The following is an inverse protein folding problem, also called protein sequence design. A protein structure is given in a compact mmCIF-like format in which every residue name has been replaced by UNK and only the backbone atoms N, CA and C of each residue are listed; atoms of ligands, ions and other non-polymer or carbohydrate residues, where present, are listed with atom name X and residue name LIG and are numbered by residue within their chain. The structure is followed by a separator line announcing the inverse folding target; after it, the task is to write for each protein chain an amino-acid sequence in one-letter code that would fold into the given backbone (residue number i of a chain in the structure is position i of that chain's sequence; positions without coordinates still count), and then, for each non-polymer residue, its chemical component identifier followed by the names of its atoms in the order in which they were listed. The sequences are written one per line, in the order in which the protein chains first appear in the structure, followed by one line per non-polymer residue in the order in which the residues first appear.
data_IF_916539050740
#
_entry.id   IF_916539050740
#
_cell.length_a   1.000
_cell.length_b   1.000
_cell.length_c   1.000
_cell.angle_alpha   90.00
_cell.angle_beta   90.00
_cell.angle_gamma   90.00
#
_symmetry.space_group_name_H-M   'P 1'
#
loop_
_entity.id
_entity.type
_entity.pdbx_description
1 polymer ?
#
# COMPACT_ATOMS: atom_id res chain seq x y z
N UNK A 1 -19.90 4.57 14.89
CA UNK A 1 -19.61 5.98 14.30
C UNK A 1 -18.47 6.24 13.59
N UNK A 2 -18.56 6.28 12.12
CA UNK A 2 -17.43 6.49 11.53
C UNK A 2 -17.02 7.87 11.58
N UNK A 3 -15.49 8.16 11.81
CA UNK A 3 -14.86 8.91 12.36
C UNK A 3 -14.69 9.94 11.00
N UNK A 4 -15.22 11.28 10.86
CA UNK A 4 -15.26 11.73 9.95
C UNK A 4 -14.14 12.52 9.44
N UNK A 5 -13.44 11.96 8.44
CA UNK A 5 -12.37 12.82 8.13
C UNK A 5 -12.41 13.78 7.07
N UNK A 6 -11.70 14.48 7.34
CA UNK A 6 -11.71 15.63 6.60
C UNK A 6 -10.64 16.27 5.65
N UNK A 7 -10.81 17.36 4.78
CA UNK A 7 -10.01 17.46 3.97
C UNK A 7 -8.75 18.11 4.18
N UNK A 8 -8.64 18.82 5.71
CA UNK A 8 -7.92 19.72 6.05
C UNK A 8 -6.98 18.54 7.37
N UNK A 9 -7.33 17.48 7.22
CA UNK A 9 -6.61 16.63 8.21
C UNK A 9 -5.50 15.83 7.02
N UNK A 10 -6.32 15.40 5.88
CA UNK A 10 -5.24 15.04 4.59
C UNK A 10 -4.89 15.56 3.82
N UNK A 11 -4.64 16.93 4.02
CA UNK A 11 -3.80 18.20 3.63
C UNK A 11 -2.29 18.29 3.89
N UNK A 12 -2.12 17.80 5.28
CA UNK A 12 -0.78 17.80 5.75
C UNK A 12 0.03 16.28 5.22
N UNK A 13 -0.33 15.05 4.44
CA UNK A 13 0.03 14.11 4.42
C UNK A 13 0.86 14.27 3.20
N UNK A 14 1.99 13.80 3.02
CA UNK A 14 2.95 13.47 1.83
C UNK A 14 1.91 13.51 0.67
N UNK A 15 1.90 12.31 0.25
CA UNK A 15 0.80 11.41 -0.02
C UNK A 15 -0.33 12.28 -0.86
N UNK A 16 -1.09 13.26 -0.02
CA UNK A 16 -2.21 13.91 -0.54
C UNK A 16 -2.06 14.51 -1.62
N UNK A 17 -3.53 14.74 -2.92
CA UNK A 17 -2.75 15.79 -3.87
C UNK A 17 -3.06 17.05 -3.49
N UNK A 18 -3.01 17.61 -2.14
CA UNK A 18 -3.76 18.96 -2.07
C UNK A 18 -4.32 19.95 -2.73
N UNK A 19 -2.85 20.36 -3.74
CA UNK A 19 -2.77 21.43 -4.78
C UNK A 19 -4.01 21.15 -5.69
N UNK A 20 -4.58 20.01 -5.89
CA UNK A 20 -5.50 19.92 -6.66
C UNK A 20 -7.40 19.60 -6.08
N UNK A 21 -7.27 19.18 -4.79
CA UNK A 21 -8.37 18.48 -3.90
C UNK A 21 -9.34 19.66 -3.60
N UNK A 22 -10.54 19.41 -3.98
CA UNK A 22 -11.18 19.81 -3.40
C UNK A 22 -12.42 19.95 -2.69
N UNK A 23 -12.80 18.53 -2.57
CA UNK A 23 -13.82 17.87 -1.47
C UNK A 23 -13.39 16.32 -1.48
N UNK A 24 -13.84 15.78 -0.16
CA UNK A 24 -13.74 14.42 0.66
C UNK A 24 -15.29 13.97 0.80
N UNK A 25 -15.73 13.07 0.67
CA UNK A 25 -17.34 12.40 0.94
C UNK A 25 -17.08 11.41 1.27
N UNK A 26 -18.17 10.62 2.40
CA UNK A 26 -18.02 9.35 2.21
C UNK A 26 -18.76 8.33 1.21
N UNK A 27 -17.75 7.75 0.90
CA UNK A 27 -18.64 6.52 -0.49
C UNK A 27 -18.84 5.21 0.13
N UNK A 28 -20.45 5.27 -0.62
CA UNK A 28 -21.05 3.54 0.01
C UNK A 28 -20.20 2.28 -0.87
N UNK A 29 -18.68 2.15 -0.52
CA UNK A 29 -18.49 1.08 -1.45
C UNK A 29 -18.95 -0.01 -0.17
N UNK A 30 -18.70 -1.29 -0.66
CA UNK A 30 -17.89 -2.84 -0.22
C UNK A 30 -16.56 -2.41 -0.19
N UNK A 31 -15.91 -2.79 1.03
CA UNK A 31 -14.42 -2.51 1.47
C UNK A 31 -14.00 -3.39 2.49
N UNK A 32 -12.82 -3.54 2.30
CA UNK A 32 -11.97 -4.30 3.32
C UNK A 32 -12.21 -4.34 4.55
N UNK A 33 -12.53 -5.04 5.85
CA UNK A 33 -12.10 -4.72 7.34
C UNK A 33 -10.94 -4.30 7.66
N UNK A 34 -10.99 -3.22 8.26
CA UNK A 34 -9.73 -2.36 8.51
C UNK A 34 -9.60 -0.90 7.56
N UNK A 35 -10.26 -0.81 6.53
CA UNK A 35 -10.55 0.32 5.77
C UNK A 35 -12.13 0.79 5.60
N UNK A 36 -12.12 2.49 5.17
CA UNK A 36 -13.07 3.09 4.87
C UNK A 36 -13.15 3.57 3.35
N UNK A 37 -14.43 3.21 2.28
CA UNK A 37 -14.45 4.35 1.30
C UNK A 37 -14.50 5.33 1.63
N UNK A 38 -13.64 6.22 0.53
CA UNK A 38 -14.40 7.74 0.64
C UNK A 38 -14.20 8.27 -0.93
N UNK A 39 -14.66 9.26 -1.21
CA UNK A 39 -14.52 9.88 -2.96
C UNK A 39 -13.82 11.11 -2.70
N UNK A 40 -12.87 11.42 -3.01
CA UNK A 40 -11.76 12.64 -3.48
C UNK A 40 -12.08 13.07 -5.12
N UNK A 41 -12.73 14.15 -4.48
CA UNK A 41 -13.19 15.19 -6.14
C UNK A 41 -11.84 15.92 -5.67
N UNK A 42 -11.61 16.13 -7.13
CA UNK A 42 -10.23 17.28 -7.91
C UNK A 42 -10.97 17.77 -8.35
N UNK A 43 -10.32 19.09 -8.63
CA UNK A 43 -10.27 19.98 -9.95
C UNK A 43 -10.55 19.30 -11.45
N UNK A 44 -10.13 17.60 -11.42
CA UNK A 44 -10.23 17.27 -12.86
C UNK A 44 -11.22 16.03 -12.93
N UNK A 45 -11.23 15.43 -11.86
CA UNK A 45 -12.19 14.03 -11.77
C UNK A 45 -12.56 13.66 -10.13
N UNK A 46 -13.05 12.42 -9.98
CA UNK A 46 -13.67 12.38 -9.22
C UNK A 46 -12.60 10.96 -8.32
N UNK A 47 -12.13 10.78 -7.91
CA UNK A 47 -11.55 9.48 -7.45
C UNK A 47 -12.02 8.46 -6.25
N UNK A 48 -12.04 7.36 -6.49
CA UNK A 48 -11.99 6.47 -5.30
C UNK A 48 -10.99 6.39 -4.05
N UNK A 49 -10.91 6.31 -2.66
CA UNK A 49 -9.62 6.11 -1.84
C UNK A 49 -10.63 5.22 -0.93
N UNK A 50 -9.50 5.14 -0.64
CA UNK A 50 -9.50 3.86 0.74
C UNK A 50 -8.76 3.73 1.46
N UNK A 51 -9.25 4.42 2.63
CA UNK A 51 -8.64 5.10 3.99
C UNK A 51 -8.25 3.78 5.04
N UNK A 52 -7.27 3.58 5.36
CA UNK A 52 -6.79 2.56 6.67
C UNK A 52 -8.08 2.97 8.19
N UNK A 53 -8.10 2.18 8.55
CA UNK A 53 -9.05 2.38 9.86
C UNK A 53 -8.38 2.14 11.15
N UNK A 54 -8.37 2.93 12.34
CA UNK A 54 -7.52 2.02 13.66
C UNK A 54 -5.96 2.52 13.15
N UNK A 55 -5.41 1.96 14.10
CA UNK A 55 -3.73 1.91 14.45
C UNK A 55 -3.08 0.99 13.35
N UNK A 56 -2.75 1.84 11.74
CA UNK A 56 -1.68 0.88 10.89
C UNK A 56 -0.36 0.91 11.60
N UNK A 57 -0.01 1.80 12.96
CA UNK A 57 1.62 1.14 13.37
C UNK A 57 1.43 0.25 14.14
N UNK A 58 0.16 -0.54 14.55
CA UNK A 58 -0.02 -1.80 15.43
C UNK A 58 0.38 -2.94 14.87
N UNK A 59 0.80 -3.99 14.92
CA UNK A 59 0.85 -5.33 14.29
C UNK A 59 -0.41 -6.18 14.25
N UNK A 60 -1.48 -5.50 15.33
CA UNK A 60 -2.71 -6.61 15.39
C UNK A 60 -4.12 -5.81 14.10
N UNK A 61 -3.55 -4.70 13.69
CA UNK A 61 -4.51 -4.61 13.34
C UNK A 61 -3.87 -5.02 11.55
N UNK A 62 -2.66 -5.40 10.91
CA UNK A 62 -2.33 -6.11 10.16
C UNK A 62 -2.67 -7.69 10.40
N UNK A 63 -2.53 -7.62 11.68
CA UNK A 63 -2.88 -9.41 11.64
C UNK A 63 -4.67 -9.77 11.56
N UNK A 64 -5.26 -8.40 11.57
CA UNK A 64 -6.70 -8.55 11.14
C UNK A 64 -6.97 -8.29 9.37
N UNK A 65 -6.00 -7.53 8.85
CA UNK A 65 -6.54 -7.06 7.64
C UNK A 65 -6.05 -8.08 6.37
N UNK A 66 -4.32 -8.73 6.82
CA UNK A 66 -3.84 -9.39 5.97
C UNK A 66 -4.11 -10.66 5.71
N UNK A 67 -4.82 -11.64 6.70
CA UNK A 67 -5.03 -13.10 6.75
C UNK A 67 -6.33 -12.93 6.37
N UNK A 68 -7.22 -12.43 6.35
CA UNK A 68 -9.05 -12.56 6.03
C UNK A 68 -9.18 -11.50 4.66
N UNK A 69 -8.65 -10.67 4.18
CA UNK A 69 -8.69 -9.97 3.06
C UNK A 69 -9.90 -9.27 3.17
N UNK A 70 -10.79 -9.52 4.63
CA UNK A 70 -12.16 -8.62 4.41
C UNK A 70 -13.27 -8.26 4.28
N UNK A 71 -13.01 -8.71 2.95
CA UNK A 71 -13.95 -8.58 1.86
C UNK A 71 -13.59 -8.20 0.39
N UNK A 72 -12.08 -7.69 0.45
CA UNK A 72 -10.90 -7.76 -0.86
C UNK A 72 -10.37 -8.98 -0.57
N UNK A 73 -10.09 -8.89 -2.37
CA UNK A 73 -9.46 -10.02 -3.13
C UNK A 73 -8.26 -10.21 -2.42
N UNK A 74 -7.38 -10.83 -1.74
CA UNK A 74 -5.79 -11.47 -1.83
C UNK A 74 -5.42 -12.17 -3.13
N UNK A 75 -4.28 -11.66 -3.71
CA UNK A 75 -3.57 -12.47 -4.33
C UNK A 75 -2.16 -12.75 -3.92
N UNK A 76 -1.82 -14.04 -4.61
CA UNK A 76 -0.31 -13.97 -3.83
C UNK A 76 -0.39 -14.84 -2.92
N UNK A 77 1.04 -15.02 -2.02
CA UNK A 77 1.08 -15.73 -0.50
C UNK A 77 1.34 -14.20 0.83
N UNK A 78 0.65 -14.42 1.72
CA UNK A 78 0.68 -13.06 2.49
C UNK A 78 1.68 -13.68 3.10
N UNK A 79 2.70 -12.23 3.72
CA UNK A 79 3.73 -12.23 4.54
C UNK A 79 2.83 -13.15 5.84
N UNK A 80 3.64 -13.73 6.39
CA UNK A 80 3.23 -14.06 7.99
C UNK A 80 3.49 -12.79 9.39
N UNK A 81 2.68 -12.17 9.85
CA UNK A 81 2.41 -11.41 10.36
C UNK A 81 2.34 -11.72 12.12
N UNK A 82 2.45 -13.05 12.32
CA UNK A 82 2.26 -13.54 13.84
C UNK A 82 3.57 -13.65 14.07
N UNK A 83 3.84 -13.09 15.44
CA UNK A 83 5.31 -12.55 16.14
C UNK A 83 5.92 -11.75 15.79
N UNK A 84 5.48 -11.32 14.01
CA UNK A 84 6.43 -10.36 13.72
C UNK A 84 6.58 -8.78 14.11
N UNK A 85 7.07 -7.93 13.61
CA UNK A 85 7.06 -6.56 14.02
C UNK A 85 6.66 -5.62 12.64
N UNK A 86 5.70 -4.54 13.15
CA UNK A 86 5.76 -3.50 12.21
C UNK A 86 6.74 -2.14 12.18
N UNK A 87 7.32 -1.67 11.25
CA UNK A 87 7.62 -0.12 11.31
C UNK A 87 7.32 0.74 10.29
N UNK A 88 7.24 1.85 10.77
CA UNK A 88 6.48 2.73 9.53
C UNK A 88 7.92 3.24 8.89
N UNK A 89 8.00 3.44 7.68
CA UNK A 89 9.23 4.09 6.43
C UNK A 89 8.60 5.39 6.30
N UNK A 90 9.14 6.19 6.12
CA UNK A 90 9.19 7.34 5.96
C UNK A 90 9.46 7.43 3.99
N UNK A 91 8.43 7.51 3.55
CA UNK A 91 7.99 7.96 1.78
C UNK A 91 7.36 9.10 1.75
N UNK A 92 8.28 9.53 0.59
CA UNK A 92 7.41 10.92 0.24
C UNK A 92 6.08 10.38 -0.81
N UNK A 93 5.81 9.00 -1.03
CA UNK A 93 5.21 9.09 -2.17
C UNK A 93 3.39 8.45 -1.28
N UNK A 94 3.77 7.35 -0.61
CA UNK A 94 3.14 6.59 -0.44
C UNK A 94 3.29 5.87 0.98
N UNK A 95 2.05 5.78 2.16
CA UNK A 95 2.52 5.01 3.40
C UNK A 95 2.69 3.66 2.58
N UNK A 96 4.13 3.27 3.36
CA UNK A 96 4.84 2.42 3.73
C UNK A 96 5.54 1.94 4.76
N UNK A 97 4.99 0.39 4.95
CA UNK A 97 5.81 -0.43 6.49
C UNK A 97 6.78 -1.41 6.07
N UNK A 98 7.38 -1.76 6.92
CA UNK A 98 8.42 -2.80 7.31
C UNK A 98 7.45 -3.55 7.94
N UNK A 99 7.31 -4.77 7.55
CA UNK A 99 7.51 -6.19 8.35
C UNK A 99 8.39 -6.95 8.72
N UNK A 100 8.47 -7.28 9.38
CA UNK A 100 10.16 -8.27 10.07
C UNK A 100 9.10 -9.41 10.56
N UNK A 101 8.68 -10.54 10.04
CA UNK A 101 8.12 -12.02 10.41
C UNK A 101 9.36 -12.85 11.27
N UNK A 102 8.53 -13.29 11.94
CA UNK A 102 9.26 -13.84 13.53
C UNK A 102 10.43 -15.18 12.89
N UNK A 103 10.64 -15.24 11.60
CA UNK A 103 11.67 -15.86 10.75
C UNK A 103 12.93 -15.03 10.38
N UNK A 104 12.69 -13.73 10.73
CA UNK A 104 13.54 -12.52 10.45
C UNK A 104 13.67 -12.19 8.70
N UNK A 105 12.84 -12.90 8.12
CA UNK A 105 12.23 -12.12 6.93
C UNK A 105 11.94 -10.63 6.91
N UNK A 106 12.01 -10.16 5.79
CA UNK A 106 11.23 -8.76 5.56
C UNK A 106 10.89 -8.69 4.45
N UNK A 107 9.90 -8.13 5.13
CA UNK A 107 8.53 -7.79 3.60
C UNK A 107 8.38 -5.86 3.69
N UNK A 108 8.60 -5.55 2.65
CA UNK A 108 7.66 -3.91 2.72
C UNK A 108 6.31 -4.32 2.10
N UNK A 109 5.56 -3.97 2.88
CA UNK A 109 4.18 -3.20 2.94
C UNK A 109 3.71 -1.51 2.23
N UNK A 110 2.73 -1.68 1.08
CA UNK A 110 2.54 -0.52 0.90
C UNK A 110 1.35 -0.43 0.81
N UNK A 111 0.43 0.66 0.92
CA UNK A 111 -1.11 1.06 0.92
C UNK A 111 -0.82 1.79 -0.13
N UNK A 112 -1.87 1.85 -1.68
CA UNK A 112 -2.08 2.62 -2.69
C UNK A 112 -3.58 2.86 -1.83
N UNK A 113 -3.90 4.33 -1.50
CA UNK A 113 -5.20 4.82 -1.24
C UNK A 113 -6.31 5.49 -2.25
N UNK A 114 -5.01 5.52 -3.34
CA UNK A 114 -5.82 5.62 -4.43
C UNK A 114 -5.77 5.60 -5.77
N UNK A 115 -5.30 4.30 -6.10
CA UNK A 115 -5.34 3.01 -6.95
C UNK A 115 -6.70 3.03 -7.69
N UNK A 116 -6.34 2.76 -8.99
CA UNK A 116 -7.66 3.09 -9.86
C UNK A 116 -7.84 1.50 -10.64
N UNK A 117 -6.53 0.77 -10.66
CA UNK A 117 -6.42 0.39 -11.95
C UNK A 117 -5.95 -1.40 -11.73
N UNK A 118 -5.51 -1.19 -10.60
CA UNK A 118 -4.59 -2.45 -10.10
C UNK A 118 -3.40 -2.70 -10.93
N UNK A 119 -2.12 -1.58 -11.00
CA UNK A 119 -1.35 -1.39 -11.89
C UNK A 119 -0.07 -2.07 -10.98
N UNK A 120 -0.06 -2.69 -9.94
CA UNK A 120 1.12 -3.29 -8.72
C UNK A 120 0.81 -5.06 -9.02
N UNK A 121 -0.52 -5.11 -8.88
CA UNK A 121 -1.15 -6.63 -9.36
C UNK A 121 -0.39 -7.17 -11.34
N UNK A 122 -0.66 -6.17 -11.64
CA UNK A 122 -0.99 -6.18 -13.32
C UNK A 122 1.29 -6.15 -13.40
N UNK A 123 1.72 -5.43 -12.90
CA UNK A 123 3.04 -5.39 -12.89
C UNK A 123 3.78 -7.03 -12.51
N UNK A 124 3.26 -7.23 -11.50
CA UNK A 124 3.47 -8.56 -10.87
C UNK A 124 3.30 -9.78 -11.84
N UNK A 125 2.22 -10.05 -12.50
CA UNK A 125 1.48 -10.83 -13.69
C UNK A 125 2.37 -10.89 -14.72
N UNK A 126 3.42 -9.85 -14.91
CA UNK A 126 4.15 -9.95 -15.91
C UNK A 126 5.48 -11.18 -15.46
N UNK A 127 5.85 -11.55 -14.55
CA UNK A 127 6.39 -12.46 -14.42
C UNK A 127 8.15 -12.25 -14.79
N UNK A 128 8.74 -10.61 -14.74
CA UNK A 128 10.31 -10.33 -15.29
C UNK A 128 11.03 -10.94 -13.79
N UNK A 129 11.84 -11.53 -13.80
CA UNK A 129 13.04 -11.29 -13.17
C UNK A 129 13.99 -10.01 -12.77
N UNK A 130 13.42 -9.23 -13.80
CA UNK A 130 14.19 -7.50 -13.39
C UNK A 130 13.18 -7.14 -12.83
N UNK A 131 12.08 -7.17 -13.20
CA UNK A 131 11.14 -5.95 -12.32
C UNK A 131 11.45 -5.99 -11.07
N UNK A 132 11.45 -5.28 -9.90
CA UNK A 132 10.93 -5.54 -8.06
C UNK A 132 9.44 -5.23 -8.31
N UNK A 133 8.88 -6.57 -8.56
CA UNK A 133 7.31 -6.65 -8.45
C UNK A 133 7.15 -7.24 -6.99
N UNK A 134 5.58 -6.68 -7.27
CA UNK A 134 4.56 -6.92 -5.50
C UNK A 134 4.79 -8.86 -5.99
N UNK A 135 4.97 -9.77 -4.86
CA UNK A 135 4.65 -10.94 -4.91
C UNK A 135 3.18 -11.62 -4.09
N UNK A 136 2.54 -10.04 -3.45
CA UNK A 136 1.25 -10.26 -3.23
C UNK A 136 0.58 -9.01 -3.02
N UNK A 137 -0.43 -9.37 -2.59
CA UNK A 137 -1.57 -8.07 -2.23
C UNK A 137 -2.88 -8.11 -1.70
N UNK A 138 -3.70 -7.01 -1.59
CA UNK A 138 -5.09 -7.17 -1.34
C UNK A 138 -5.42 -6.29 -2.52
N UNK A 139 -6.39 -6.53 -3.37
CA UNK A 139 -7.54 -5.90 -3.95
C UNK A 139 -9.15 -5.58 -3.67
N UNK A 140 -9.59 -4.56 -4.03
CA UNK A 140 -11.03 -3.81 -4.15
C UNK A 140 -11.55 -4.28 -5.31
N UNK A 141 -12.74 -5.25 -6.19
CA UNK A 141 -12.41 -4.86 -7.37
C UNK A 141 -11.47 -5.31 -8.25
N UNK A 142 -11.06 -4.22 -9.26
CA UNK A 142 -9.75 -4.10 -9.71
C UNK A 142 -8.30 -3.35 -9.40
N UNK A 143 -9.00 -2.71 -7.75
CA UNK A 143 -8.11 -1.53 -7.01
C UNK A 143 -7.01 -2.12 -6.31
N UNK A 144 -6.18 -2.37 -6.59
CA UNK A 144 -4.79 -2.09 -5.15
C UNK A 144 -4.57 -1.96 -3.94
N UNK A 145 -5.05 -2.37 -3.22
CA UNK A 145 -5.00 -1.95 -1.49
C UNK A 145 -3.50 -1.57 -1.11
N UNK A 146 -2.94 -3.04 -1.08
CA UNK A 146 -1.84 -3.60 -0.33
C UNK A 146 -1.43 -4.17 -1.30
N UNK A 147 0.15 -3.79 -1.06
CA UNK A 147 1.41 -4.62 -1.97
C UNK A 147 2.46 -4.95 -1.15
N UNK A 148 2.69 -6.29 -1.52
CA UNK A 148 3.93 -7.04 -0.72
C UNK A 148 4.69 -7.28 -1.31
N UNK A 149 5.99 -6.19 -1.18
CA UNK A 149 7.47 -6.87 -1.21
C UNK A 149 8.19 -7.26 -0.61
N UNK A 150 9.35 -8.04 -1.45
CA UNK A 150 10.19 -8.85 -0.78
C UNK A 150 11.87 -7.59 -0.49
N UNK A 151 12.12 -7.31 0.29
CA UNK A 151 12.87 -6.43 0.89
C UNK A 151 14.20 -7.17 0.56
N UNK A 152 14.79 -6.85 -0.92
CA UNK A 152 15.76 -7.06 -1.64
C UNK A 152 17.23 -7.02 -0.59
N UNK A 153 17.88 -7.78 -0.28
CA UNK A 153 19.41 -7.85 0.23
C UNK A 153 20.71 -7.63 -0.56
N UNK A 154 19.98 -7.57 -2.41
CA UNK A 154 20.49 -7.60 -2.74
C UNK A 154 21.23 -6.55 -3.25
N UNK A 155 22.00 -5.92 -4.32
CA UNK A 155 22.94 -5.06 -4.78
C UNK A 155 21.97 -3.52 -5.35
N UNK A 156 22.00 -2.46 -4.67
CA UNK A 156 21.00 -1.13 -5.03
C UNK A 156 20.62 -1.10 -6.45
N UNK A 157 20.27 -0.64 -7.33
CA UNK A 157 20.25 -0.23 -8.73
C UNK A 157 21.48 0.54 -9.09
N UNK A 158 21.73 1.69 -8.12
CA UNK A 158 23.09 2.62 -8.28
C UNK A 158 24.29 1.84 -8.08
N UNK A 159 24.48 0.87 -7.06
CA UNK A 159 25.60 0.13 -7.04
C UNK A 159 25.81 -0.65 -8.27
N UNK A 160 24.94 -1.08 -9.34
CA UNK A 160 25.17 -2.27 -10.14
C UNK A 160 25.38 -1.14 -11.75
N UNK A 161 24.52 -0.10 -11.53
CA UNK A 161 25.10 1.25 -12.13
C UNK A 161 26.39 1.33 -12.53
N UNK A 162 27.07 1.99 -10.92
CA UNK A 162 27.84 2.62 -10.30
C UNK A 162 28.89 1.26 -10.79
N UNK A 163 29.26 0.39 -10.71
CA UNK A 163 29.99 -1.17 -11.01
C UNK A 163 30.04 -0.59 -12.43
N UNK A 164 28.90 -1.09 -13.43
CA UNK A 164 28.89 -0.67 -14.87
C UNK A 164 29.60 0.33 -15.31
N UNK A 165 29.38 1.25 -15.03
CA UNK A 165 30.45 2.72 -15.28
C UNK A 165 31.55 2.63 -14.82
N UNK A 166 32.05 1.50 -14.29
CA UNK A 166 33.78 1.52 -13.77
C UNK A 166 34.46 0.36 -14.74
N UNK A 167 34.09 -0.13 -14.97
CA UNK A 167 34.29 -1.51 -15.67
C UNK A 167 34.35 -0.88 -17.37
N UNK A 168 33.65 0.10 -17.81
CA UNK A 168 33.68 0.29 -19.09
C UNK A 168 34.39 1.90 -19.31
#
# INVERSE_FOLDING_TARGET
MGSQVSLEELRGEAWFPAGIAQSVEPAASQVPEGFESWRLHTRFDSVMMFLPTGDVESIDWWKRVIPVGGGGKRWGNPPNVEGGKIESISSLSEPTFSLTEKSGRKVIIRLLLLDEKGHGRTLSELGSEHLNSAFGGLQVGKRDLLLFFRQDEGQRADELLSAALRDG
#
